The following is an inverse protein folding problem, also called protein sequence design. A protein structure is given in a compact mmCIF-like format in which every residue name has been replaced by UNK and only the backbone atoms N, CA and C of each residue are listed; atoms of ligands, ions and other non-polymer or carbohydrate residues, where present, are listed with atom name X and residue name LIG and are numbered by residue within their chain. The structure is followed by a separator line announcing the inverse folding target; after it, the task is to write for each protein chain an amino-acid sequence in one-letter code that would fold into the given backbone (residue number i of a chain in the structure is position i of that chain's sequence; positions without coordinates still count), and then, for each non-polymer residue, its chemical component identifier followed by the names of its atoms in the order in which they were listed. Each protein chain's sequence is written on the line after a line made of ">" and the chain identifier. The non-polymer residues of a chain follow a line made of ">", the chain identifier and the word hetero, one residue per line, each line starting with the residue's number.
data_IF_850407397617
#
_entry.id   IF_850407397617
#
_cell.length_a   1.000
_cell.length_b   1.000
_cell.length_c   1.000
_cell.angle_alpha   90.00
_cell.angle_beta   90.00
_cell.angle_gamma   90.00
#
_symmetry.space_group_name_H-M   'P 1'
#
loop_
_entity.id
_entity.type
_entity.pdbx_description
1 polymer ?
#
# COMPACT_ATOMS: atom_id res chain seq x y z
N UNK A 1 -9.58 11.68 -14.60
CA UNK A 1 -8.28 10.89 -14.63
C UNK A 1 -7.33 12.02 -13.68
N UNK A 2 -7.49 13.20 -13.67
CA UNK A 2 -6.60 13.92 -12.92
C UNK A 2 -6.96 14.22 -10.91
N UNK A 3 -8.04 13.48 -10.44
CA UNK A 3 -8.73 13.38 -9.56
C UNK A 3 -7.62 12.45 -8.64
N UNK A 4 -7.49 11.65 -8.96
CA UNK A 4 -6.96 10.57 -7.97
C UNK A 4 -5.23 10.41 -7.34
N UNK A 5 -4.70 11.55 -8.07
CA UNK A 5 -3.45 11.93 -8.07
C UNK A 5 -2.80 12.69 -6.62
N UNK A 6 -3.86 13.53 -6.23
CA UNK A 6 -3.75 14.58 -5.17
C UNK A 6 -4.12 13.89 -3.54
N UNK A 7 -5.14 12.92 -3.97
CA UNK A 7 -4.89 12.15 -2.67
C UNK A 7 -4.29 11.10 -1.99
N UNK A 8 -3.05 10.92 -3.06
CA UNK A 8 -2.10 9.87 -2.73
C UNK A 8 -1.08 11.02 -1.97
N UNK A 9 -0.95 12.29 -2.26
CA UNK A 9 -0.01 13.61 -2.30
C UNK A 9 -0.09 13.98 -0.60
N UNK A 10 -1.53 14.00 0.16
CA UNK A 10 -1.62 14.24 1.54
C UNK A 10 -1.41 12.77 2.28
N UNK A 11 -1.98 11.80 1.85
CA UNK A 11 -2.00 10.49 2.50
C UNK A 11 -0.58 10.37 2.96
N UNK A 12 0.79 10.34 1.84
CA UNK A 12 1.72 10.67 2.15
C UNK A 12 2.87 11.74 2.83
N UNK A 13 2.32 12.72 3.21
CA UNK A 13 2.14 13.68 3.91
C UNK A 13 2.11 13.08 5.52
N UNK A 14 1.31 12.51 4.97
CA UNK A 14 0.65 11.62 6.78
C UNK A 14 1.96 10.28 7.61
N UNK A 15 2.49 10.06 6.54
CA UNK A 15 3.22 8.74 7.00
C UNK A 15 4.81 8.61 6.94
N UNK A 16 5.41 10.18 6.80
CA UNK A 16 6.77 10.53 6.70
C UNK A 16 7.37 10.50 8.57
N UNK A 17 7.07 9.49 8.99
CA UNK A 17 7.29 9.75 10.36
C UNK A 17 7.51 8.29 10.60
N UNK A 18 8.45 7.32 11.14
CA UNK A 18 8.68 5.41 11.51
C UNK A 18 7.68 5.55 12.58
N UNK A 19 7.07 4.18 12.82
CA UNK A 19 6.59 3.86 14.68
C UNK A 19 7.72 3.69 15.17
N UNK A 20 8.60 3.81 14.92
CA UNK A 20 10.16 3.31 16.24
C UNK A 20 11.16 4.67 16.36
N UNK A 21 10.40 5.76 16.24
CA UNK A 21 10.92 7.20 16.92
C UNK A 21 10.41 7.30 18.10
N UNK A 22 10.94 6.53 19.08
CA UNK A 22 11.11 6.50 20.60
C UNK A 22 12.10 7.31 20.73
N UNK A 23 11.27 8.05 21.97
CA UNK A 23 11.65 9.33 22.65
C UNK A 23 11.39 10.86 22.58
N UNK A 24 10.16 11.23 22.70
CA UNK A 24 10.03 12.48 23.44
C UNK A 24 8.88 12.90 23.76
N UNK A 25 8.52 12.89 25.37
CA UNK A 25 6.81 13.73 25.45
C UNK A 25 6.38 14.95 24.73
N UNK A 26 5.51 14.12 23.73
CA UNK A 26 4.72 15.03 22.97
C UNK A 26 3.49 15.99 23.29
N UNK A 27 3.00 16.79 23.24
CA UNK A 27 1.84 17.19 23.54
C UNK A 27 0.66 16.22 23.78
N UNK A 28 -0.66 16.23 23.89
CA UNK A 28 -1.12 15.70 23.90
C UNK A 28 -1.80 15.06 22.77
N UNK A 29 -1.98 15.89 21.78
CA UNK A 29 -2.39 16.32 20.23
C UNK A 29 -1.15 15.62 19.49
N UNK A 30 -0.03 15.51 19.76
CA UNK A 30 1.28 14.36 18.68
C UNK A 30 1.18 13.17 19.19
N UNK A 31 0.57 12.90 20.65
CA UNK A 31 0.23 11.46 20.65
C UNK A 31 -1.32 11.14 20.19
N UNK A 32 -1.93 12.05 19.76
CA UNK A 32 -2.97 11.92 19.45
C UNK A 32 -3.11 11.81 17.57
N UNK A 33 -2.21 12.45 17.31
CA UNK A 33 -1.70 11.95 16.00
C UNK A 33 -1.25 10.91 15.04
N UNK A 34 -0.52 10.30 16.42
CA UNK A 34 0.54 9.16 15.98
C UNK A 34 -0.45 7.42 16.46
N UNK A 35 -0.91 7.38 17.24
CA UNK A 35 -2.16 6.71 17.71
C UNK A 35 -2.98 6.19 16.82
N UNK A 36 -3.52 7.43 15.60
CA UNK A 36 -4.80 7.80 14.61
C UNK A 36 -3.53 7.25 13.68
N UNK A 37 -2.23 7.56 13.02
CA UNK A 37 -1.74 7.32 12.39
C UNK A 37 -1.24 5.05 12.73
N UNK A 38 -1.38 5.38 14.16
CA UNK A 38 -0.55 3.58 14.06
C UNK A 38 -1.75 2.76 13.58
N UNK A 39 -3.05 3.33 14.62
CA UNK A 39 -4.32 2.22 13.97
C UNK A 39 -4.83 2.19 12.72
N UNK A 40 -4.51 3.46 11.69
CA UNK A 40 -4.30 3.20 10.08
C UNK A 40 -3.41 2.33 9.55
N UNK A 41 -2.07 2.30 10.15
CA UNK A 41 -1.06 0.71 9.72
C UNK A 41 -1.76 -0.67 10.57
N UNK A 42 -2.20 -0.57 11.22
CA UNK A 42 -2.78 -1.82 11.69
C UNK A 42 -4.05 -2.46 10.95
N UNK A 43 -5.45 -0.84 10.58
CA UNK A 43 -6.19 -1.46 9.80
C UNK A 43 -5.52 -1.97 8.10
N UNK A 44 -4.31 -1.35 7.50
CA UNK A 44 -4.06 -1.69 6.66
C UNK A 44 -3.74 -3.14 6.66
N UNK A 45 -2.72 -3.24 7.46
CA UNK A 45 -2.21 -5.09 8.33
C UNK A 45 -3.52 -5.93 8.83
N UNK A 46 -4.58 -5.61 8.09
CA UNK A 46 -5.88 -6.46 8.41
C UNK A 46 -6.35 -6.73 9.64
N UNK A 47 -5.61 -6.20 10.54
CA UNK A 47 -5.86 -6.35 12.66
C UNK A 47 -6.89 -5.37 12.82
N UNK A 48 -8.39 -5.28 12.88
CA UNK A 48 -9.26 -4.48 12.43
C UNK A 48 -9.65 -4.13 14.36
N UNK A 49 -8.57 -5.37 15.47
CA UNK A 49 -9.05 -4.68 16.34
C UNK A 49 -8.39 -3.65 17.27
N UNK A 50 -6.76 -3.98 16.79
CA UNK A 50 -5.78 -2.78 17.33
C UNK A 50 -5.85 -1.64 16.43
N UNK A 51 -6.72 -1.79 15.07
CA UNK A 51 -6.76 -0.15 14.29
C UNK A 51 -7.69 0.31 15.26
N UNK A 52 -8.95 -0.05 15.55
CA UNK A 52 -10.03 0.62 16.04
C UNK A 52 -9.01 0.75 17.86
N UNK A 53 -8.72 0.00 18.10
CA UNK A 53 -8.18 0.77 19.55
C UNK A 53 -7.26 1.71 19.16
N UNK A 54 -6.62 1.88 18.46
CA UNK A 54 -5.31 2.66 18.34
C UNK A 54 -6.18 4.19 17.90
N UNK A 55 -6.94 3.98 16.94
CA UNK A 55 -7.91 5.16 16.54
C UNK A 55 -8.95 5.81 17.26
N UNK A 56 -9.32 4.84 18.59
CA UNK A 56 -9.84 5.53 19.38
C UNK A 56 -9.07 6.21 20.60
N UNK A 57 -7.80 5.59 20.73
CA UNK A 57 -6.54 6.36 21.47
C UNK A 57 -6.41 7.78 21.06
N UNK A 58 -6.16 7.77 19.62
CA UNK A 58 -5.67 9.20 19.51
C UNK A 58 -6.74 10.10 19.53
N UNK A 59 -7.93 9.86 18.75
CA UNK A 59 -9.09 10.28 18.61
C UNK A 59 -9.46 11.14 20.31
N UNK A 60 -8.87 10.50 21.35
CA UNK A 60 -9.98 10.88 22.51
C UNK A 60 -8.62 11.95 22.97
N UNK A 61 -7.76 11.87 22.20
CA UNK A 61 -6.10 12.92 22.62
C UNK A 61 -5.70 14.43 21.65
N UNK A 62 -6.88 14.06 20.77
CA UNK A 62 -7.12 15.40 19.64
C UNK A 62 -8.34 16.07 20.29
N UNK A 63 -8.07 17.45 20.15
CA UNK A 63 -9.34 18.52 20.37
C UNK A 63 -9.85 18.95 18.89
N UNK A 64 -10.75 18.83 18.71
CA UNK A 64 -11.41 19.38 17.47
C UNK A 64 -11.96 20.94 17.33
N UNK A 65 -11.93 21.81 19.01
CA UNK A 65 -12.08 23.03 18.85
C UNK A 65 -10.48 23.77 19.25
N UNK A 66 -9.25 23.23 19.12
CA UNK A 66 -8.35 23.69 19.63
C UNK A 66 -7.06 24.24 18.02
N UNK A 67 -7.48 23.70 16.81
CA UNK A 67 -6.45 24.39 15.64
C UNK A 67 -7.03 23.53 14.04
N UNK A 68 -6.35 24.07 13.29
CA UNK A 68 -6.81 23.38 12.20
C UNK A 68 -6.50 22.35 11.43
N UNK A 69 -5.15 21.79 12.42
CA UNK A 69 -4.43 20.28 12.05
C UNK A 69 -5.22 19.11 13.37
N UNK A 70 -5.59 20.29 14.06
CA UNK A 70 -6.44 19.05 15.29
C UNK A 70 -7.43 18.60 14.81
N UNK A 71 -8.58 19.93 14.39
CA UNK A 71 -9.62 19.40 13.08
C UNK A 71 -9.45 18.45 12.27
N UNK A 72 -8.51 18.62 11.57
CA UNK A 72 -8.02 17.59 10.44
C UNK A 72 -7.86 16.11 10.75
N UNK A 73 -6.68 16.29 11.88
CA UNK A 73 -6.81 14.50 12.03
C UNK A 73 -8.00 13.89 12.91
N UNK A 74 -8.63 14.77 13.54
CA UNK A 74 -9.97 14.16 14.28
C UNK A 74 -10.92 13.87 12.82
N UNK A 75 -11.38 14.36 11.59
CA UNK A 75 -11.71 13.82 10.86
C UNK A 75 -10.94 12.61 10.36
N UNK A 76 -9.48 12.89 9.85
CA UNK A 76 -9.25 11.47 9.69
C UNK A 76 -9.28 10.19 10.30
N UNK A 77 -9.58 10.48 12.18
CA UNK A 77 -9.46 9.14 12.62
C UNK A 77 -11.06 9.03 12.17
N UNK A 78 -12.07 9.67 12.41
CA UNK A 78 -13.12 9.53 11.86
C UNK A 78 -13.84 8.47 10.79
N UNK A 79 -12.98 8.85 9.99
CA UNK A 79 -13.22 8.57 8.43
C UNK A 79 -12.15 7.27 8.61
N UNK A 80 -11.47 6.98 9.25
CA UNK A 80 -10.97 5.46 9.22
C UNK A 80 -11.25 4.57 10.10
N UNK A 81 -12.19 4.93 11.67
CA UNK A 81 -13.37 4.20 11.62
C UNK A 81 -14.39 3.67 11.19
N UNK A 82 -14.82 4.61 10.15
CA UNK A 82 -15.82 4.49 9.28
C UNK A 82 -15.42 2.78 8.99
N UNK A 83 -13.90 3.83 7.67
CA UNK A 83 -13.35 2.22 7.02
C UNK A 83 -12.95 0.57 8.25
N UNK A 84 -12.69 0.70 9.14
CA UNK A 84 -12.42 -0.19 10.13
C UNK A 84 -13.86 -0.99 10.09
N UNK A 85 -14.89 -0.09 10.47
CA UNK A 85 -16.50 -0.78 10.79
C UNK A 85 -17.06 -1.28 9.02
N UNK A 86 -16.78 -0.42 8.37
CA UNK A 86 -16.90 -1.02 7.06
C UNK A 86 -16.06 -2.36 6.88
N UNK A 87 -15.08 -2.42 6.88
CA UNK A 87 -14.30 -4.16 6.48
C UNK A 87 -14.73 -4.89 7.52
N UNK A 88 -15.32 -4.97 8.69
CA UNK A 88 -15.95 -5.49 9.45
C UNK A 88 -17.50 -5.49 9.71
N UNK A 89 -18.00 -5.62 8.33
CA UNK A 89 -19.24 -5.73 7.84
C UNK A 89 -20.53 -4.83 8.37
N UNK A 90 -19.91 -3.74 9.47
CA UNK A 90 -20.91 -2.79 10.23
C UNK A 90 -21.01 -1.87 9.21
N UNK A 91 -22.01 -1.83 8.31
CA UNK A 91 -22.62 -0.79 6.94
C UNK A 91 -22.83 0.39 8.10
N UNK A 92 -24.50 0.62 8.62
CA UNK A 92 -24.59 1.51 9.15
C UNK A 92 -23.95 1.96 10.17
N UNK A 93 -23.29 1.64 10.89
CA UNK A 93 -22.02 2.55 12.20
C UNK A 93 -21.15 2.90 11.31
N UNK A 94 -20.43 2.61 10.25
CA UNK A 94 -19.43 3.05 9.26
C UNK A 94 -19.77 4.45 8.71
N UNK A 95 -21.25 4.41 7.78
CA UNK A 95 -22.20 5.90 7.74
C UNK A 95 -21.91 6.66 8.81
N UNK A 96 -22.23 6.19 9.82
CA UNK A 96 -22.43 7.35 10.95
C UNK A 96 -21.20 8.28 11.02
N UNK A 97 -19.74 7.11 11.22
CA UNK A 97 -18.56 7.77 11.19
C UNK A 97 -18.37 8.39 9.99
N UNK A 98 -18.27 8.13 8.66
CA UNK A 98 -17.87 9.03 7.61
C UNK A 98 -18.96 10.34 7.16
N UNK A 99 -20.18 10.61 7.79
CA UNK A 99 -20.80 11.46 8.18
C UNK A 99 -20.27 12.48 8.83
N UNK A 100 -19.81 11.48 10.21
CA UNK A 100 -19.08 12.72 11.34
C UNK A 100 -17.86 13.25 10.65
N UNK A 101 -16.99 12.52 9.77
CA UNK A 101 -15.93 12.74 9.25
C UNK A 101 -15.79 14.38 8.29
N UNK A 102 -16.84 13.75 7.39
CA UNK A 102 -16.99 14.46 6.29
C UNK A 102 -17.45 16.30 6.77
N UNK A 103 -18.07 15.53 8.13
CA UNK A 103 -19.03 17.40 8.58
C UNK A 103 -18.21 17.91 9.01
N UNK A 104 -17.14 17.15 9.95
CA UNK A 104 -15.58 18.15 10.44
C UNK A 104 -15.09 18.30 8.91
N UNK A 105 -14.68 17.81 8.29
CA UNK A 105 -13.41 18.25 7.22
C UNK A 105 -14.78 19.68 6.25
N UNK A 106 -15.97 19.29 6.14
CA UNK A 106 -16.31 21.00 5.36
C UNK A 106 -16.42 22.33 6.65
N UNK A 107 -15.79 22.24 7.84
CA UNK A 107 -15.92 23.18 9.00
C UNK A 107 -14.45 23.43 8.95
N UNK A 108 -13.58 22.30 8.31
CA UNK A 108 -12.22 23.18 7.58
C UNK A 108 -12.14 24.63 7.12
N UNK A 109 -11.87 24.91 7.18
CA UNK A 109 -11.05 26.38 6.57
C UNK A 109 -9.42 26.63 6.45
N UNK A 110 -8.88 26.00 5.52
CA UNK A 110 -7.69 26.14 4.66
C UNK A 110 -7.14 27.74 4.31
N UNK A 111 -6.13 28.16 5.12
CA UNK A 111 -5.36 29.39 4.02
C UNK A 111 -4.82 28.96 2.76
N UNK A 112 -4.47 27.88 2.65
CA UNK A 112 -3.76 27.25 1.40
C UNK A 112 -4.93 26.61 0.29
N UNK A 113 -4.76 27.30 -0.93
CA UNK A 113 -5.52 26.74 -1.80
C UNK A 113 -5.43 25.37 -2.14
N UNK A 114 -4.00 24.87 -2.11
CA UNK A 114 -4.08 23.26 -1.97
C UNK A 114 -4.48 22.75 -1.52
N UNK A 115 -4.37 22.58 -0.28
CA UNK A 115 -5.08 21.90 0.91
C UNK A 115 -6.56 22.04 1.23
N UNK A 116 -7.12 23.36 0.88
CA UNK A 116 -8.47 22.92 0.89
C UNK A 116 -9.21 22.90 -0.70
N UNK A 117 -8.32 22.55 -1.64
CA UNK A 117 -8.48 21.79 -2.76
C UNK A 117 -8.36 19.99 -2.61
N UNK A 118 -7.70 19.62 -1.67
CA UNK A 118 -7.65 18.26 -1.06
C UNK A 118 -8.85 17.74 0.11
N UNK A 119 -9.11 18.58 0.76
CA UNK A 119 -10.16 18.84 1.19
C UNK A 119 -11.39 18.72 1.05
N UNK A 120 -11.63 19.57 -0.17
CA UNK A 120 -12.74 19.39 -0.92
C UNK A 120 -12.94 18.41 -1.56
N UNK A 121 -11.96 17.64 -2.00
CA UNK A 121 -11.86 16.21 -2.32
C UNK A 121 -12.35 15.21 -1.42
N UNK A 122 -12.01 15.31 -0.25
CA UNK A 122 -12.14 14.13 0.65
C UNK A 122 -13.75 13.95 1.10
N UNK A 123 -14.29 16.08 1.48
CA UNK A 123 -15.51 15.82 1.22
C UNK A 123 -16.64 15.13 -0.10
N UNK A 124 -16.02 15.29 -1.19
CA UNK A 124 -16.56 14.75 -2.38
C UNK A 124 -16.89 13.45 -2.55
N UNK A 125 -15.70 12.53 -1.97
CA UNK A 125 -15.60 11.26 -1.44
C UNK A 125 -16.62 10.67 -0.56
N UNK A 126 -16.15 11.14 0.18
CA UNK A 126 -17.26 10.59 1.28
C UNK A 126 -18.60 10.67 0.91
N UNK A 127 -19.17 12.19 0.44
CA UNK A 127 -20.76 12.27 -0.49
C UNK A 127 -20.67 10.74 -0.99
N UNK A 128 -20.14 10.32 -2.35
CA UNK A 128 -20.11 9.63 -2.89
C UNK A 128 -20.39 7.85 -2.14
N UNK A 129 -19.45 7.73 -0.94
CA UNK A 129 -19.80 6.86 -0.41
C UNK A 129 -21.00 6.68 0.80
N UNK A 130 -21.50 7.84 0.75
CA UNK A 130 -22.10 8.00 1.52
C UNK A 130 -23.87 7.78 0.58
N UNK A 131 -23.69 7.84 -0.69
CA UNK A 131 -25.01 7.91 -1.43
C UNK A 131 -25.52 6.59 -2.01
N UNK A 132 -23.81 5.54 -2.43
CA UNK A 132 -24.38 3.86 -3.00
C UNK A 132 -24.47 2.98 -2.59
N UNK A 133 -25.42 2.15 -2.94
CA UNK A 133 -25.36 0.75 -2.46
C UNK A 133 -24.36 -0.15 -2.50
N UNK A 134 -23.56 0.65 -3.74
CA UNK A 134 -22.30 -0.11 -4.24
C UNK A 134 -21.25 -0.24 -3.11
N UNK A 135 -20.79 -1.71 -2.85
CA UNK A 135 -19.42 -2.45 -2.28
C UNK A 135 -18.55 -1.52 -1.58
N UNK A 136 -18.02 -1.98 -0.59
CA UNK A 136 -16.94 -1.71 0.05
C UNK A 136 -16.01 -0.60 -0.61
N UNK A 137 -15.93 0.80 -0.40
CA UNK A 137 -14.52 2.09 -0.53
C UNK A 137 -13.12 0.92 -0.71
N UNK A 138 -12.11 1.38 -1.43
CA UNK A 138 -11.31 0.78 -2.02
C UNK A 138 -10.43 -0.03 -1.12
N UNK A 139 -10.77 -1.38 -1.10
CA UNK A 139 -10.57 -2.31 -0.81
C UNK A 139 -9.16 -3.03 -0.95
N UNK A 140 -8.32 -2.48 -0.39
CA UNK A 140 -7.06 -3.00 -0.27
C UNK A 140 -7.14 -4.45 0.31
N UNK A 141 -8.18 -4.66 0.88
CA UNK A 141 -8.46 -5.87 0.68
C UNK A 141 -8.71 -6.89 -0.93
N UNK A 142 -7.60 -7.62 -1.44
CA UNK A 142 -7.46 -8.36 -2.76
C UNK A 142 -9.16 -8.32 -3.26
N UNK A 143 -9.58 -7.41 -4.01
CA UNK A 143 -10.28 -7.77 -5.25
C UNK A 143 -9.44 -8.45 -6.70
N UNK A 144 -9.04 -9.01 -6.51
CA UNK A 144 -8.24 -9.02 -7.99
C UNK A 144 -9.64 -9.10 -8.98
N UNK A 145 -9.32 -8.04 -9.71
CA UNK A 145 -9.88 -7.40 -10.70
C UNK A 145 -9.69 -8.89 -11.58
N UNK A 146 -11.31 -9.28 -12.00
CA UNK A 146 -11.61 -10.89 -12.43
C UNK A 146 -11.50 -12.15 -11.78
N UNK A 147 -12.14 -12.39 -10.57
CA UNK A 147 -11.77 -13.65 -9.79
C UNK A 147 -12.95 -14.66 -10.33
N UNK A 148 -14.07 -13.77 -11.03
CA UNK A 148 -15.67 -14.53 -10.84
C UNK A 148 -15.58 -15.73 -12.05
N UNK A 149 -14.27 -16.41 -12.23
CA UNK A 149 -13.93 -17.05 -13.17
C UNK A 149 -12.82 -18.18 -13.53
N UNK A 150 -12.12 -17.68 -12.39
CA UNK A 150 -10.46 -18.45 -12.64
C UNK A 150 -10.69 -19.84 -11.63
N UNK A 151 -9.60 -20.79 -11.97
CA UNK A 151 -9.02 -21.60 -10.49
C UNK A 151 -8.18 -21.05 -10.44
N UNK A 152 -7.96 -21.38 -8.46
CA UNK A 152 -7.22 -20.79 -7.78
C UNK A 152 -6.79 -22.21 -6.63
N UNK A 153 -5.25 -21.49 -6.32
CA UNK A 153 -4.34 -22.79 -5.59
C UNK A 153 -3.54 -21.65 -4.77
N UNK A 154 -3.89 -22.71 -3.70
CA UNK A 154 -3.20 -21.41 -2.20
C UNK A 154 -2.83 -22.76 -1.51
N UNK A 155 -1.47 -22.61 -1.88
CA UNK A 155 -0.51 -23.90 -1.06
C UNK A 155 0.46 -22.91 0.17
N UNK A 156 -0.40 -21.72 1.28
CA UNK A 156 0.40 -20.87 1.76
C UNK A 156 0.66 -22.21 2.84
N UNK A 157 1.83 -21.69 3.44
CA UNK A 157 3.27 -22.23 4.72
C UNK A 157 3.14 -23.69 5.02
N UNK A 158 3.53 -24.60 3.83
CA UNK A 158 3.72 -25.95 3.68
C UNK A 158 5.02 -26.41 3.58
N UNK A 159 6.04 -25.42 4.07
CA UNK A 159 7.41 -25.84 4.12
C UNK A 159 7.87 -26.18 2.36
N UNK A 160 7.14 -25.40 1.41
CA UNK A 160 7.84 -26.58 -0.15
C UNK A 160 9.01 -26.01 -0.38
N UNK A 161 9.96 -26.96 -1.44
CA UNK A 161 10.70 -25.88 -1.71
C UNK A 161 10.87 -26.19 -3.62
N UNK A 162 9.45 -26.72 -3.64
CA UNK A 162 9.30 -27.19 -5.42
C UNK A 162 8.16 -27.02 -5.30
N UNK A 163 7.96 -26.60 -6.60
CA UNK A 163 5.69 -26.98 -6.85
C UNK A 163 5.12 -28.25 -6.62
N UNK A 164 3.77 -28.18 -6.36
CA UNK A 164 3.52 -29.44 -6.26
C UNK A 164 3.49 -30.77 -7.67
N UNK A 165 3.35 -31.63 -8.01
CA UNK A 165 3.40 -32.34 -9.27
C UNK A 165 2.16 -32.18 -9.58
N UNK A 166 0.97 -32.40 -9.15
CA UNK A 166 -0.79 -32.20 -9.60
C UNK A 166 -0.97 -31.22 -9.51
N UNK A 167 -0.89 -29.82 -9.94
CA UNK A 167 -1.14 -28.50 -10.43
C UNK A 167 -2.25 -28.39 -10.89
N UNK A 168 -3.64 -28.23 -11.22
CA UNK A 168 -4.18 -27.89 -12.37
C UNK A 168 -3.75 -26.93 -13.71
N UNK A 169 -3.67 -27.09 -14.92
CA UNK A 169 -3.39 -26.46 -16.04
C UNK A 169 -4.12 -25.24 -16.00
N UNK A 170 -5.08 -24.72 -15.61
CA UNK A 170 -6.07 -23.78 -15.99
C UNK A 170 -6.07 -22.54 -14.64
N UNK A 171 -5.00 -22.59 -13.89
CA UNK A 171 -4.57 -22.00 -12.95
C UNK A 171 -4.88 -20.79 -12.81
N UNK A 172 -5.61 -19.89 -12.15
CA UNK A 172 -5.43 -17.95 -12.82
C UNK A 172 -4.83 -17.11 -11.49
N UNK A 173 -5.05 -18.17 -9.98
CA UNK A 173 -4.08 -17.51 -8.52
C UNK A 173 -3.39 -18.28 -8.23
N UNK A 174 -2.57 -17.76 -8.20
CA UNK A 174 -1.58 -19.16 -7.44
C UNK A 174 -0.83 -18.53 -6.38
N UNK A 175 -0.99 -18.81 -4.95
CA UNK A 175 -0.52 -18.50 -3.66
C UNK A 175 0.57 -19.79 -2.93
N UNK A 176 1.56 -18.57 -3.11
CA UNK A 176 3.03 -20.13 -2.80
C UNK A 176 3.51 -19.19 -1.39
N UNK A 177 3.39 -18.28 -0.73
CA UNK A 177 3.48 -17.53 0.64
C UNK A 177 3.82 -18.50 1.47
N UNK A 178 5.15 -17.81 2.46
CA UNK A 178 5.18 -18.68 3.68
C UNK A 178 5.90 -19.99 3.36
N UNK A 179 6.59 -20.08 2.05
CA UNK A 179 7.07 -21.53 1.65
C UNK A 179 8.87 -21.36 2.04
N UNK A 180 9.32 -22.03 1.53
CA UNK A 180 11.23 -22.34 1.15
C UNK A 180 11.54 -22.06 0.10
N UNK A 181 11.08 -21.93 -0.62
CA UNK A 181 11.54 -20.99 -2.14
C UNK A 181 12.48 -20.22 -2.27
N UNK A 182 13.92 -20.85 -3.01
CA UNK A 182 15.74 -20.43 -2.89
C UNK A 182 15.33 -19.67 -4.68
N UNK A 183 14.71 -20.49 -5.21
CA UNK A 183 14.44 -20.11 -6.49
C UNK A 183 13.40 -19.50 -7.15
N UNK A 184 13.19 -18.54 -8.32
CA UNK A 184 11.61 -18.89 -9.11
C UNK A 184 11.42 -20.15 -9.73
N UNK A 185 10.06 -20.73 -9.18
CA UNK A 185 10.00 -22.09 -8.65
C UNK A 185 9.70 -22.36 -11.01
N UNK A 186 10.91 -23.53 -11.16
CA UNK A 186 10.62 -23.86 -12.09
C UNK A 186 9.07 -24.74 -12.45
N UNK A 187 8.92 -24.30 -13.67
CA UNK A 187 7.45 -24.86 -13.75
C UNK A 187 6.72 -23.76 -13.88
N UNK A 188 6.59 -22.63 -12.79
CA UNK A 188 5.99 -21.84 -12.87
C UNK A 188 5.08 -20.81 -14.06
N UNK A 189 6.09 -20.58 -15.14
CA UNK A 189 6.04 -20.14 -16.23
C UNK A 189 5.23 -20.89 -17.26
N UNK A 190 4.87 -22.33 -16.65
CA UNK A 190 3.57 -23.10 -17.68
C UNK A 190 2.40 -22.20 -17.48
N UNK A 191 1.95 -21.62 -16.60
CA UNK A 191 0.74 -21.01 -15.95
C UNK A 191 0.53 -19.49 -16.81
N UNK A 192 1.04 -19.18 -18.34
CA UNK A 192 0.69 -18.29 -18.71
C UNK A 192 -0.97 -17.50 -18.96
N UNK A 193 -2.00 -17.76 -18.56
CA UNK A 193 -3.07 -17.47 -17.76
C UNK A 193 -3.25 -16.51 -16.69
N UNK A 194 -2.28 -17.04 -15.74
CA UNK A 194 -1.71 -16.23 -14.54
C UNK A 194 -2.02 -14.91 -14.03
N UNK A 195 -2.98 -14.80 -13.11
CA UNK A 195 -3.26 -13.36 -13.24
C UNK A 195 -2.66 -12.74 -11.71
N UNK A 196 -3.10 -13.40 -10.84
CA UNK A 196 -2.12 -13.23 -9.39
C UNK A 196 -0.86 -13.73 -8.87
N UNK A 197 -0.47 -13.73 -8.64
CA UNK A 197 1.05 -14.41 -8.00
C UNK A 197 1.29 -14.08 -6.58
N UNK A 198 0.91 -14.92 -5.82
CA UNK A 198 1.96 -14.57 -4.54
C UNK A 198 3.00 -15.16 -4.08
N UNK A 199 4.34 -14.92 -4.08
CA UNK A 199 5.32 -15.45 -3.26
C UNK A 199 6.33 -14.79 -2.09
N UNK A 200 5.29 -14.47 -1.50
CA UNK A 200 5.77 -13.56 -0.73
C UNK A 200 6.31 -14.58 0.71
N UNK A 201 7.47 -13.63 1.59
CA UNK A 201 7.78 -14.80 2.67
C UNK A 201 8.42 -16.15 1.98
N UNK A 202 9.36 -15.95 1.18
CA UNK A 202 10.26 -17.57 0.74
C UNK A 202 11.45 -16.73 0.64
N UNK A 203 12.45 -17.13 0.29
CA UNK A 203 13.92 -16.69 0.19
C UNK A 203 14.64 -16.77 -1.30
N UNK A 204 13.94 -16.41 -1.94
CA UNK A 204 13.99 -16.23 -3.34
C UNK A 204 14.89 -15.03 -3.97
N UNK A 205 16.60 -15.10 -4.28
CA UNK A 205 17.31 -14.45 -4.43
C UNK A 205 17.42 -13.79 -5.99
N UNK A 206 16.54 -14.53 -6.86
CA UNK A 206 16.21 -13.29 -7.98
C UNK A 206 15.18 -13.34 -8.97
N UNK A 207 14.51 -12.17 -9.77
CA UNK A 207 13.31 -12.68 -10.38
C UNK A 207 14.12 -12.98 -11.76
N UNK A 208 13.51 -14.36 -12.56
CA UNK A 208 14.53 -14.67 -13.71
C UNK A 208 13.52 -14.33 -14.58
N UNK A 209 14.23 -14.76 -15.76
CA UNK A 209 14.00 -14.36 -17.58
C UNK A 209 12.45 -15.12 -17.23
N UNK A 210 12.39 -15.97 -16.68
CA UNK A 210 10.94 -17.12 -16.84
C UNK A 210 9.79 -16.01 -16.61
N UNK A 211 9.96 -14.79 -15.54
CA UNK A 211 8.71 -14.22 -15.20
C UNK A 211 8.15 -13.36 -16.28
N UNK A 212 8.46 -13.33 -18.00
CA UNK A 212 8.03 -12.67 -18.66
C UNK A 212 7.34 -13.46 -19.11
N UNK A 213 7.19 -14.90 -19.23
CA UNK A 213 5.88 -15.43 -19.49
C UNK A 213 4.37 -15.17 -18.96
N UNK A 214 4.78 -15.20 -17.95
CA UNK A 214 3.49 -14.73 -17.09
C UNK A 214 2.64 -13.56 -17.53
N UNK A 215 2.26 -13.20 -18.95
CA UNK A 215 1.95 -11.76 -19.24
C UNK A 215 0.59 -11.33 -18.81
N UNK A 216 -0.37 -12.26 -18.43
CA UNK A 216 -1.87 -11.51 -17.96
C UNK A 216 -1.27 -11.60 -16.25
N UNK A 217 -0.48 -11.35 -15.69
CA UNK A 217 -0.38 -11.24 -14.66
C UNK A 217 -0.99 -9.39 -14.55
N UNK A 218 -1.41 -9.06 -13.20
CA UNK A 218 -2.13 -7.92 -12.81
C UNK A 218 -1.55 -7.91 -11.55
N UNK A 219 -1.09 -8.84 -11.01
CA UNK A 219 -0.61 -8.41 -9.22
C UNK A 219 0.66 -9.65 -9.00
N UNK A 220 1.37 -9.18 -8.50
CA UNK A 220 2.68 -10.11 -8.00
C UNK A 220 3.23 -9.34 -7.16
N UNK A 221 3.23 -10.20 -5.80
CA UNK A 221 4.15 -9.92 -4.49
C UNK A 221 5.20 -10.80 -4.64
N UNK A 222 6.59 -10.34 -4.37
CA UNK A 222 7.23 -11.53 -3.58
C UNK A 222 8.33 -10.58 -2.72
N UNK A 223 7.10 -9.83 -2.03
CA UNK A 223 8.02 -9.19 -0.75
C UNK A 223 8.35 -10.15 0.69
N UNK A 224 9.63 -9.65 1.10
CA UNK A 224 10.25 -10.38 2.17
C UNK A 224 10.57 -11.96 1.43
N UNK A 225 11.05 -11.66 0.52
CA UNK A 225 12.35 -12.40 -0.14
C UNK A 225 14.28 -12.03 0.49
N UNK A 226 14.58 -12.80 -0.40
CA UNK A 226 16.21 -12.12 -0.88
C UNK A 226 16.72 -11.67 -2.18
N UNK A 227 15.56 -10.54 -3.06
CA UNK A 227 16.00 -10.18 -3.67
C UNK A 227 17.40 -9.33 -3.79
N UNK A 228 18.25 -9.82 -4.54
CA UNK A 228 19.08 -9.23 -5.13
C UNK A 228 19.12 -8.19 -6.52
N UNK A 229 18.71 -8.99 -7.55
CA UNK A 229 18.72 -9.28 -9.10
C UNK A 229 17.15 -8.89 -9.63
N UNK A 230 16.41 -8.57 -10.48
CA UNK A 230 15.29 -8.74 -11.35
C UNK A 230 15.43 -8.54 -12.68
N UNK A 231 15.67 -9.35 -13.30
CA UNK A 231 15.71 -9.85 -14.96
C UNK A 231 14.62 -9.22 -15.74
N UNK A 232 15.83 -8.06 -16.59
CA UNK A 232 14.76 -6.96 -17.58
C UNK A 232 13.47 -7.80 -18.10
N UNK A 233 13.18 -8.90 -18.27
CA UNK A 233 12.04 -9.74 -18.78
C UNK A 233 10.42 -9.25 -17.95
N UNK A 234 10.68 -8.58 -16.49
CA UNK A 234 10.04 -7.95 -16.04
C UNK A 234 9.21 -6.67 -16.77
N UNK A 235 9.83 -6.14 -18.04
CA UNK A 235 8.89 -5.61 -18.70
C UNK A 235 8.04 -6.02 -19.56
N UNK A 236 8.23 -7.44 -19.64
CA UNK A 236 7.31 -7.93 -20.44
C UNK A 236 5.39 -8.10 -19.77
N UNK A 237 5.39 -8.04 -18.46
CA UNK A 237 3.79 -8.03 -17.30
C UNK A 237 3.24 -6.52 -17.73
N UNK A 238 2.88 -6.36 -19.01
CA UNK A 238 2.28 -5.47 -19.42
C UNK A 238 0.73 -5.05 -18.82
N UNK A 239 0.55 -5.68 -18.59
CA UNK A 239 -0.58 -5.81 -17.70
C UNK A 239 -0.89 -5.76 -15.72
N UNK A 240 0.42 -5.70 -15.71
CA UNK A 240 0.69 -5.64 -14.35
C UNK A 240 0.43 -4.30 -13.97
N UNK A 241 -0.28 -4.43 -12.52
CA UNK A 241 -1.41 -3.24 -12.08
C UNK A 241 -0.28 -2.80 -10.65
N UNK A 242 0.07 -3.87 -9.83
CA UNK A 242 0.90 -3.77 -8.36
C UNK A 242 1.91 -4.82 -8.54
N UNK A 243 2.89 -4.16 -8.06
CA UNK A 243 4.32 -5.07 -7.81
C UNK A 243 4.93 -5.01 -6.38
N UNK A 244 4.58 -5.84 -5.65
CA UNK A 244 5.18 -5.72 -4.05
C UNK A 244 6.71 -6.02 -4.17
N UNK A 245 7.76 -5.30 -3.91
CA UNK A 245 9.30 -6.01 -3.74
C UNK A 245 9.37 -5.63 -2.57
N UNK A 246 8.81 -5.25 -1.46
CA UNK A 246 9.56 -5.02 -0.10
C UNK A 246 9.84 -5.99 0.63
N UNK A 247 11.07 -5.37 1.54
CA UNK A 247 11.64 -6.56 1.98
C UNK A 247 12.64 -7.56 1.65
N UNK A 248 13.40 -7.14 0.78
CA UNK A 248 14.32 -7.67 0.05
C UNK A 248 15.89 -7.20 -0.16
N UNK A 249 16.53 -7.50 -1.13
CA UNK A 249 18.26 -6.97 -1.00
C UNK A 249 18.42 -6.43 -2.10
N UNK A 250 17.14 -5.50 -2.79
CA UNK A 250 17.71 -5.18 -3.89
C UNK A 250 18.56 -3.46 -3.77
N UNK A 251 19.72 -3.83 -4.57
CA UNK A 251 20.48 -2.55 -4.63
C UNK A 251 20.11 -1.73 -6.00
N UNK A 252 19.70 -1.99 -6.80
CA UNK A 252 19.51 -1.28 -8.15
C UNK A 252 18.30 -1.83 -8.62
N UNK A 253 17.53 -1.06 -9.36
CA UNK A 253 16.33 -1.33 -9.71
C UNK A 253 16.53 -1.32 -11.35
N UNK A 254 16.49 -2.26 -12.22
CA UNK A 254 16.45 -2.30 -13.57
C UNK A 254 15.58 -1.39 -14.43
N UNK A 255 16.13 -0.62 -15.39
CA UNK A 255 15.75 0.35 -16.16
C UNK A 255 14.39 -0.14 -16.79
N UNK A 256 14.24 -1.36 -16.99
CA UNK A 256 13.03 -2.14 -17.84
C UNK A 256 12.09 -2.38 -16.88
N UNK A 257 11.85 -1.83 -15.79
CA UNK A 257 11.01 -1.53 -15.04
C UNK A 257 9.92 -0.07 -15.02
N UNK A 258 11.08 0.79 -15.99
CA UNK A 258 10.00 2.02 -16.50
C UNK A 258 9.39 1.40 -17.79
N UNK A 259 9.31 0.39 -18.24
CA UNK A 259 8.53 -0.12 -19.53
C UNK A 259 6.99 -0.44 -18.95
N UNK A 260 6.86 -0.57 -16.87
CA UNK A 260 5.26 -0.75 -16.72
C UNK A 260 4.55 0.10 -16.56
N UNK A 261 3.99 0.97 -17.90
CA UNK A 261 3.25 2.25 -17.85
C UNK A 261 1.83 1.58 -16.99
N UNK A 262 1.71 0.23 -17.16
CA UNK A 262 -0.06 0.03 -16.20
C UNK A 262 0.57 0.01 -14.97
N UNK A 263 1.62 -0.01 -14.72
CA UNK A 263 2.02 -0.20 -12.76
C UNK A 263 1.38 0.93 -12.03
N UNK A 264 0.10 0.83 -11.41
CA UNK A 264 -0.46 1.65 -10.11
C UNK A 264 0.09 1.65 -8.92
N UNK A 265 0.96 0.05 -8.22
CA UNK A 265 1.32 0.35 -6.99
C UNK A 265 2.76 -0.28 -7.14
N UNK A 266 3.92 0.35 -6.29
CA UNK A 266 4.82 -0.53 -6.40
C UNK A 266 5.74 -0.25 -5.20
N UNK A 267 6.09 -1.04 -4.18
CA UNK A 267 6.48 -1.33 -2.96
C UNK A 267 7.57 -1.55 -3.04
N UNK A 268 9.05 -1.14 -2.39
CA UNK A 268 10.43 -0.89 -2.81
C UNK A 268 10.76 -1.23 -1.01
N UNK A 269 9.83 -0.51 -0.05
CA UNK A 269 10.53 -0.41 1.05
C UNK A 269 10.94 -1.62 2.00
N UNK A 270 12.31 -1.39 2.24
CA UNK A 270 12.93 -2.17 3.23
C UNK A 270 13.30 -3.06 1.86
N UNK A 271 14.64 -2.32 1.31
CA UNK A 271 15.46 -2.81 0.48
C UNK A 271 16.95 -1.87 0.54
N UNK A 272 17.90 -1.87 -0.07
CA UNK A 272 19.00 -0.78 0.19
C UNK A 272 19.32 -0.30 -0.83
N UNK A 273 18.14 0.63 -1.92
CA UNK A 273 18.21 1.24 -2.62
C UNK A 273 19.31 2.60 -2.53
N UNK A 274 19.67 3.37 -3.96
CA UNK A 274 19.91 4.40 -3.71
C UNK A 274 19.11 5.69 -4.02
N UNK A 275 18.78 6.64 -3.57
CA UNK A 275 17.98 7.48 -4.27
C UNK A 275 18.25 8.21 -5.19
N UNK A 276 18.82 8.04 -5.92
CA UNK A 276 18.69 8.25 -7.71
C UNK A 276 18.17 6.72 -8.32
N UNK A 277 18.39 5.64 -7.74
CA UNK A 277 17.61 4.26 -8.43
C UNK A 277 16.31 4.93 -7.93
N UNK A 278 15.47 5.28 -7.08
CA UNK A 278 14.22 5.50 -6.53
C UNK A 278 13.81 6.65 -7.42
N UNK A 279 14.41 8.38 -7.50
CA UNK A 279 13.94 9.40 -8.44
C UNK A 279 13.93 8.93 -9.85
N UNK A 280 15.00 8.10 -9.85
CA UNK A 280 14.83 7.47 -11.77
C UNK A 280 13.29 6.94 -12.22
N UNK A 281 12.79 6.10 -11.05
CA UNK A 281 11.26 5.29 -11.48
C UNK A 281 10.16 6.53 -11.55
N UNK A 282 10.17 7.34 -10.56
CA UNK A 282 9.52 8.41 -10.22
C UNK A 282 9.30 8.85 -11.23
N UNK A 283 10.39 9.49 -11.90
CA UNK A 283 10.54 10.36 -13.65
C UNK A 283 10.09 9.72 -14.38
N UNK A 284 10.40 8.14 -14.30
CA UNK A 284 9.43 7.62 -15.40
C UNK A 284 8.49 6.94 -15.51
N UNK A 285 7.88 6.82 -14.16
CA UNK A 285 6.28 5.72 -13.84
C UNK A 285 6.01 6.83 -13.03
N UNK A 286 5.62 8.25 -13.60
CA UNK A 286 4.64 9.41 -13.00
C UNK A 286 3.55 9.32 -12.53
N UNK A 287 2.62 8.23 -12.91
CA UNK A 287 1.57 7.72 -12.49
C UNK A 287 1.13 6.38 -11.45
N UNK A 288 2.48 5.97 -11.09
CA UNK A 288 2.70 5.01 -10.00
C UNK A 288 2.63 5.66 -8.53
N UNK A 289 2.41 4.59 -7.67
CA UNK A 289 2.17 4.99 -6.13
C UNK A 289 3.89 4.01 -5.78
N UNK A 290 4.78 5.06 -5.68
CA UNK A 290 6.06 4.14 -5.68
C UNK A 290 6.38 4.29 -4.02
N UNK A 291 6.36 3.09 -3.21
CA UNK A 291 6.78 3.22 -1.81
C UNK A 291 8.14 3.04 -1.83
N UNK A 292 8.92 3.69 -0.67
CA UNK A 292 10.55 3.52 -0.81
C UNK A 292 11.01 3.95 0.93
N UNK A 293 11.45 3.26 1.45
CA UNK A 293 12.33 4.02 1.81
C UNK A 293 12.60 5.51 2.48
N UNK A 294 12.83 6.70 3.51
CA UNK A 294 12.80 7.74 3.37
C UNK A 294 14.89 7.78 3.68
N UNK A 295 14.91 8.43 3.01
CA UNK A 295 16.75 8.73 3.31
C UNK A 295 16.61 10.17 4.27
N UNK A 296 17.37 9.27 5.14
CA UNK A 296 17.87 10.65 6.37
C UNK A 296 18.49 11.51 4.95
N UNK A 297 18.00 12.99 5.02
CA UNK A 297 19.58 14.22 4.55
C UNK A 297 20.35 13.71 5.48
N UNK A 298 21.38 13.54 5.33
CA UNK A 298 22.97 13.33 5.76
C UNK A 298 22.87 15.43 5.49
N UNK A 299 22.23 15.93 6.62
CA UNK A 299 22.76 17.40 6.39
C UNK A 299 24.39 17.44 6.46
N UNK A 300 25.03 17.62 5.40
CA UNK A 300 26.60 17.98 5.17
C UNK A 300 26.49 19.10 6.34
N UNK A 301 26.42 19.28 7.56
CA UNK A 301 27.62 19.97 8.08
C UNK A 301 28.79 20.59 7.39
N UNK A 302 28.78 20.89 6.08
CA UNK A 302 29.95 21.66 5.81
C UNK A 302 30.12 23.16 6.89
N UNK A 303 30.52 23.35 7.28
CA UNK A 303 31.03 24.55 8.35
C UNK A 303 31.09 25.44 7.66
N UNK A 304 30.63 26.30 8.07
CA UNK A 304 31.23 27.94 7.73
C UNK A 304 32.75 28.42 8.76
N UNK A 305 33.41 28.01 8.62
CA UNK A 305 33.88 29.02 8.63
C UNK A 305 34.39 30.03 8.31
#
# INVERSE_FOLDING_TARGET
>A
MKQSIIYLIFSLLILSFSPFDAISQGTPFEKGKRDIKLGITYREAGDFVNAKKFIDMGLNLVDINNSFDSRYWTAVGYEYLGYVYRDNGQKAKADDYFRFARDIYRRIISQSDGSQVAIDKVIANLDVVLTQEVTPGPSWKVVAPSVERGTIMNVTNKKLSTLPQDMPDNLTSIVLAKNKFVEFPSGLDDYENLEYLDLSDNRIQRITSAIGKLTQLHYLDMSYNRLAEIDKDIAKLQNLRELNLSNNRLKIIPASLCELKGLRLLNLEGNSLSYEDVMNLVRCLPGTNIKFDEYEKVEETVGFE
#
